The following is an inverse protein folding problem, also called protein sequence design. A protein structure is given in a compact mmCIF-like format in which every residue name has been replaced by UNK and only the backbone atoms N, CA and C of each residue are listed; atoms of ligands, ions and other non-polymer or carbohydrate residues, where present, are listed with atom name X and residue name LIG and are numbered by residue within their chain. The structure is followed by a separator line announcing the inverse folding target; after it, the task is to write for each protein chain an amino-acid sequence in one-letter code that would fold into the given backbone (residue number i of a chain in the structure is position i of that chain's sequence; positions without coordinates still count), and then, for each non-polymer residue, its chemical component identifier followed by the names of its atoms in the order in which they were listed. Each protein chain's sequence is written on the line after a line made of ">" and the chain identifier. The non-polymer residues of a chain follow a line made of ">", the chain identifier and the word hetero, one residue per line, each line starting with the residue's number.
data_IF_827317420958
#
_entry.id   IF_827317420958
#
_cell.length_a   1.000
_cell.length_b   1.000
_cell.length_c   1.000
_cell.angle_alpha   90.00
_cell.angle_beta   90.00
_cell.angle_gamma   90.00
#
_symmetry.space_group_name_H-M   'P 1'
#
loop_
_entity.id
_entity.type
_entity.pdbx_description
1 polymer ?
#
# COMPACT_ATOMS: atom_id res chain seq x y z
N UNK A 1 0.86 15.10 1.29
CA UNK A 1 0.29 14.53 1.14
C UNK A 1 0.16 13.20 1.69
N UNK A 2 -1.31 12.41 1.99
CA UNK A 2 -1.39 11.81 3.02
C UNK A 2 -0.81 9.89 2.95
N UNK A 3 -0.14 9.86 3.98
CA UNK A 3 -0.16 8.50 3.64
C UNK A 3 -1.28 7.34 4.58
N UNK A 4 -1.91 6.50 3.95
CA UNK A 4 -3.00 5.91 4.11
C UNK A 4 -2.78 3.69 4.60
N UNK A 5 -3.24 3.50 5.65
CA UNK A 5 -2.58 2.41 6.39
C UNK A 5 -3.94 0.95 5.55
N UNK A 6 -3.66 -0.08 5.70
CA UNK A 6 -5.02 -0.99 6.05
C UNK A 6 -4.64 -2.20 7.19
N UNK A 7 -5.12 -2.60 7.64
CA UNK A 7 -5.16 -3.46 8.99
C UNK A 7 -5.11 -4.92 7.66
N UNK A 8 -4.35 -5.86 7.76
CA UNK A 8 -3.82 -7.02 6.98
C UNK A 8 -4.95 -7.54 7.25
N UNK A 9 -5.19 -8.09 8.12
CA UNK A 9 -5.65 -9.01 9.02
C UNK A 9 -7.29 -8.95 9.23
N UNK A 10 -7.93 -7.60 8.54
CA UNK A 10 -9.79 -7.49 8.04
C UNK A 10 -9.88 -8.00 6.85
N UNK A 11 -8.80 -8.46 5.92
CA UNK A 11 -9.02 -8.68 4.88
C UNK A 11 -9.27 -9.96 4.69
N UNK A 12 -10.84 -10.59 3.82
CA UNK A 12 -11.10 -11.48 4.30
C UNK A 12 -10.29 -13.27 3.34
N UNK A 13 -10.19 -14.47 3.70
CA UNK A 13 -9.22 -15.14 3.18
C UNK A 13 -9.64 -15.51 1.79
N UNK A 14 -9.02 -16.24 0.97
CA UNK A 14 -9.14 -16.64 -0.32
C UNK A 14 -9.98 -17.87 -0.14
N UNK A 15 -11.00 -18.46 -0.91
CA UNK A 15 -12.05 -19.87 -0.58
C UNK A 15 -11.49 -20.77 -1.43
N UNK A 16 -10.13 -20.31 -2.09
CA UNK A 16 -9.93 -21.42 -3.05
C UNK A 16 -7.68 -20.91 -3.30
N UNK A 17 -6.94 -21.98 -3.32
CA UNK A 17 -5.61 -21.87 -3.46
C UNK A 17 -5.43 -21.47 -5.23
N UNK A 18 -6.68 -21.62 -6.23
CA UNK A 18 -6.61 -20.72 -7.25
C UNK A 18 -6.26 -19.46 -7.57
N UNK A 19 -6.87 -19.07 -6.64
CA UNK A 19 -6.62 -17.61 -6.23
C UNK A 19 -5.40 -17.18 -5.76
N UNK A 20 -4.56 -18.14 -5.51
CA UNK A 20 -3.32 -17.80 -4.77
C UNK A 20 -2.14 -17.98 -6.18
N UNK A 21 -2.61 -18.54 -6.97
CA UNK A 21 -1.66 -19.00 -8.02
C UNK A 21 -1.54 -17.64 -9.15
N UNK A 22 -2.16 -16.78 -9.23
CA UNK A 22 -2.24 -15.48 -9.74
C UNK A 22 -2.28 -14.23 -9.61
N UNK A 23 -0.96 -14.46 -8.15
CA UNK A 23 -0.49 -12.99 -7.03
C UNK A 23 0.48 -11.98 -7.94
N UNK A 24 0.79 -11.91 -9.06
CA UNK A 24 1.46 -11.28 -9.51
C UNK A 24 1.00 -10.29 -11.04
N UNK A 25 -0.01 -10.05 -10.49
CA UNK A 25 -0.98 -8.96 -11.77
C UNK A 25 -0.58 -7.35 -11.14
N UNK A 26 0.94 -6.28 -12.27
CA UNK A 26 1.34 -5.63 -11.96
C UNK A 26 1.59 -4.72 -10.96
N UNK A 27 1.37 -5.55 -10.00
CA UNK A 27 1.54 -4.64 -8.23
C UNK A 27 3.05 -4.87 -7.84
N UNK A 28 3.96 -3.53 -7.49
CA UNK A 28 5.01 -3.88 -6.76
C UNK A 28 4.92 -3.53 -5.01
N UNK A 29 5.16 -3.83 -4.52
CA UNK A 29 5.23 -4.15 -3.15
C UNK A 29 6.19 -3.70 -2.25
N UNK A 30 6.94 -3.15 -1.31
CA UNK A 30 7.91 -3.38 -0.59
C UNK A 30 7.96 -4.02 0.99
N UNK A 31 8.57 -4.84 1.24
CA UNK A 31 8.53 -5.27 2.87
C UNK A 31 9.38 -4.82 3.55
N UNK A 32 8.75 -4.45 4.67
CA UNK A 32 9.60 -3.12 5.91
C UNK A 32 9.41 -4.16 7.27
N UNK A 33 10.00 -4.74 7.80
CA UNK A 33 9.91 -5.38 9.42
C UNK A 33 10.57 -4.27 10.17
N UNK A 34 9.99 -3.96 11.02
CA UNK A 34 10.45 -2.92 11.86
C UNK A 34 10.43 -3.49 13.44
N UNK A 35 11.61 -3.47 14.33
CA UNK A 35 11.70 -3.53 15.50
C UNK A 35 10.90 -2.66 16.49
N UNK A 36 9.89 -3.00 17.05
CA UNK A 36 8.99 -1.69 18.14
C UNK A 36 9.66 -1.56 18.94
N UNK A 37 9.63 -0.15 19.34
CA UNK A 37 9.74 0.41 20.92
C UNK A 37 9.14 0.50 22.02
N UNK A 38 9.45 -1.01 23.01
CA UNK A 38 9.16 -1.01 24.18
C UNK A 38 7.43 -1.32 24.31
N UNK A 39 6.92 -2.15 23.41
CA UNK A 39 5.50 -2.94 23.79
C UNK A 39 6.17 -3.95 24.56
N UNK A 40 5.34 -4.51 25.50
CA UNK A 40 5.85 -5.82 26.45
C UNK A 40 5.27 -7.24 25.84
N UNK A 41 4.29 -6.97 24.85
CA UNK A 41 3.63 -7.92 24.34
C UNK A 41 3.87 -7.86 22.79
N UNK A 42 4.74 -7.05 22.03
CA UNK A 42 4.72 -7.14 20.50
C UNK A 42 6.09 -6.59 20.23
N UNK A 43 7.03 -6.87 20.52
CA UNK A 43 8.23 -6.38 20.07
C UNK A 43 8.62 -6.35 18.21
N UNK A 44 7.69 -6.85 17.21
CA UNK A 44 7.77 -6.88 15.76
C UNK A 44 6.92 -6.11 15.07
N UNK A 45 6.46 -5.43 14.54
CA UNK A 45 5.92 -4.90 13.55
C UNK A 45 6.28 -5.13 11.78
N UNK A 46 5.63 -6.07 11.09
CA UNK A 46 5.77 -6.16 10.09
C UNK A 46 4.64 -5.27 8.87
N UNK A 47 5.16 -4.23 8.18
CA UNK A 47 4.83 -3.54 7.37
C UNK A 47 5.36 -4.08 5.72
N UNK A 48 3.91 -3.64 4.66
CA UNK A 48 4.43 -3.68 3.47
C UNK A 48 3.94 -2.14 3.02
N UNK A 49 4.91 -1.66 1.85
CA UNK A 49 4.72 -0.10 1.68
C UNK A 49 3.95 -0.56 0.28
N UNK A 50 2.94 0.19 -0.42
CA UNK A 50 2.51 -0.64 -1.83
C UNK A 50 3.63 0.74 -2.67
N UNK A 51 4.18 -0.07 -3.97
CA UNK A 51 4.72 0.89 -5.00
C UNK A 51 3.78 1.07 -5.58
N UNK A 52 4.30 0.48 -7.40
CA UNK A 52 3.51 0.47 -8.07
C UNK A 52 2.38 -0.11 -8.14
N UNK A 53 1.01 0.39 -8.89
CA UNK A 53 -0.01 -0.41 -9.05
C UNK A 53 -0.58 -0.11 -10.91
N UNK A 54 -0.43 -1.18 -11.73
CA UNK A 54 -0.54 -0.93 -12.82
C UNK A 54 -1.65 -2.03 -13.58
N UNK A 55 -2.67 -1.05 -13.06
CA UNK A 55 -4.70 -2.09 -13.70
C UNK A 55 -4.23 -2.65 -15.68
N UNK A 56 -4.11 -3.69 -15.70
CA UNK A 56 -4.34 -4.09 -16.91
C UNK A 56 -5.38 -4.56 -17.46
N UNK A 57 -5.78 -6.02 -17.77
CA UNK A 57 -6.80 -6.79 -17.62
C UNK A 57 -7.71 -6.39 -16.73
N UNK A 58 -7.59 -5.85 -15.75
CA UNK A 58 -8.16 -5.88 -14.63
C UNK A 58 -8.12 -4.59 -13.74
N UNK A 59 -9.22 -4.62 -12.76
CA UNK A 59 -9.74 -3.17 -12.14
C UNK A 59 -8.49 -3.22 -11.12
N UNK A 60 -7.92 -1.43 -10.29
CA UNK A 60 -6.72 -1.23 -9.28
C UNK A 60 -7.66 -1.89 -7.90
N UNK A 61 -8.74 -1.72 -7.75
CA UNK A 61 -9.43 -2.76 -6.48
C UNK A 61 -8.89 -3.85 -6.19
N UNK A 62 -8.97 -4.86 -7.72
CA UNK A 62 -8.86 -5.71 -7.75
C UNK A 62 -7.11 -6.47 -7.05
N UNK A 63 -6.77 -5.84 -8.36
CA UNK A 63 -4.90 -5.70 -7.86
C UNK A 63 -4.60 -5.53 -6.54
N UNK A 64 -5.19 -4.83 -5.92
CA UNK A 64 -4.85 -4.18 -4.43
C UNK A 64 -4.96 -5.22 -3.57
N UNK A 65 -6.68 -5.46 -3.66
CA UNK A 65 -6.68 -6.80 -3.09
C UNK A 65 -5.94 -7.43 -3.03
N UNK A 66 -5.17 -8.14 -3.64
CA UNK A 66 -4.94 -9.20 -4.00
C UNK A 66 -3.55 -9.24 -3.02
N UNK A 67 -3.05 -8.10 -3.52
CA UNK A 67 -1.68 -7.51 -2.53
C UNK A 67 -2.06 -7.63 -1.03
N UNK A 68 -3.10 -7.12 -1.04
CA UNK A 68 -3.42 -6.98 0.66
C UNK A 68 -3.28 -8.61 1.25
N UNK A 69 -3.96 -9.55 0.32
CA UNK A 69 -4.35 -10.62 0.40
C UNK A 69 -2.95 -11.36 0.55
N UNK A 70 -1.79 -11.11 -0.11
CA UNK A 70 -0.87 -11.92 -0.13
C UNK A 70 0.17 -11.05 1.07
N UNK A 71 -0.12 -10.04 1.10
CA UNK A 71 0.26 -9.50 2.69
C UNK A 71 0.06 -9.90 3.46
N UNK A 72 -1.13 -10.51 4.11
CA UNK A 72 -1.49 -11.38 4.99
C UNK A 72 -1.36 -12.81 5.18
N UNK A 73 -1.22 -13.74 3.70
CA UNK A 73 -0.46 -14.79 3.91
C UNK A 73 0.66 -14.74 4.49
N UNK A 74 1.82 -13.51 4.05
CA UNK A 74 2.78 -13.49 4.44
C UNK A 74 3.15 -12.89 6.01
N UNK A 75 2.07 -12.68 6.78
CA UNK A 75 1.72 -12.49 8.24
C UNK A 75 2.26 -11.35 8.42
N UNK A 76 1.95 -10.51 6.98
CA UNK A 76 2.72 -8.78 7.88
C UNK A 76 1.45 -8.57 8.70
N UNK A 77 1.43 -6.97 9.23
CA UNK A 77 0.63 -6.35 10.08
C UNK A 77 -0.43 -5.62 9.38
N UNK A 78 0.36 -4.59 8.61
CA UNK A 78 0.26 -3.60 8.07
C UNK A 78 0.41 -3.59 6.97
N UNK A 79 -0.52 -2.20 5.74
CA UNK A 79 -0.31 -2.30 4.57
C UNK A 79 -0.51 -1.07 4.36
N UNK A 80 0.82 0.17 4.07
CA UNK A 80 0.78 1.35 3.97
C UNK A 80 0.34 1.70 2.30
N UNK A 81 -0.43 2.36 1.88
CA UNK A 81 -0.37 3.25 0.56
C UNK A 81 0.30 4.59 0.62
N UNK A 82 0.18 5.56 -0.40
CA UNK A 82 0.50 6.65 -0.43
C UNK A 82 -0.62 6.99 -1.38
N UNK A 83 -1.54 8.57 -1.18
CA UNK A 83 -2.76 8.70 -1.93
C UNK A 83 -1.77 9.35 -3.09
N UNK A 84 -1.46 8.58 -3.82
CA UNK A 84 -0.64 9.20 -5.38
C UNK A 84 -1.78 8.46 -6.75
N UNK A 85 -1.39 9.16 -7.89
CA UNK A 85 -1.93 8.38 -8.73
C UNK A 85 -3.36 8.31 -8.97
N UNK A 86 -3.72 7.46 -8.98
CA UNK A 86 -5.71 7.06 -8.80
C UNK A 86 -5.55 5.88 -7.65
N UNK A 87 -4.46 6.01 -6.82
CA UNK A 87 -5.07 4.73 -5.61
C UNK A 87 -6.08 5.26 -4.86
N UNK A 88 -6.34 6.32 -4.12
CA UNK A 88 -7.53 7.03 -3.98
C UNK A 88 -8.72 6.32 -4.20
N UNK A 89 -9.05 6.20 -4.97
CA UNK A 89 -10.71 5.44 -5.90
C UNK A 89 -10.54 4.28 -5.23
N UNK A 90 -9.90 3.31 -4.43
CA UNK A 90 -9.72 1.96 -4.08
C UNK A 90 -9.71 2.17 -2.35
N UNK A 91 -9.32 3.07 -1.95
CA UNK A 91 -8.93 3.27 -0.30
C UNK A 91 -9.91 3.24 0.28
N UNK A 92 -11.35 3.92 0.62
CA UNK A 92 -12.62 3.58 1.27
C UNK A 92 -13.09 2.10 0.98
N UNK A 93 -12.99 1.41 -0.12
CA UNK A 93 -13.66 0.13 -0.54
C UNK A 93 -12.68 -0.86 -0.04
N UNK A 94 -11.10 -0.52 0.26
CA UNK A 94 -10.20 -1.40 0.88
C UNK A 94 -9.94 -0.99 2.18
N UNK A 95 -11.03 -0.50 2.88
CA UNK A 95 -11.11 0.08 4.37
C UNK A 95 -9.17 0.61 4.67
N UNK A 96 -8.85 1.23 4.07
CA UNK A 96 -7.52 2.02 4.01
C UNK A 96 -8.24 3.37 5.15
N UNK A 97 -7.63 3.43 5.96
CA UNK A 97 -7.62 4.78 6.53
C UNK A 97 -6.50 5.61 6.74
N UNK A 98 -6.79 7.21 7.00
CA UNK A 98 -5.56 7.98 6.80
C UNK A 98 -4.76 7.96 8.17
N UNK A 99 -3.08 7.84 7.68
CA UNK A 99 -2.37 7.94 8.65
C UNK A 99 -2.58 9.32 9.01
N UNK A 100 -1.33 9.71 10.05
CA UNK A 100 -0.71 11.53 10.77
C UNK A 100 0.37 11.55 9.87
N UNK A 101 0.83 10.70 9.24
CA UNK A 101 2.38 11.47 8.21
C UNK A 101 1.46 12.00 6.81
N UNK A 102 2.02 13.40 6.84
CA UNK A 102 2.56 13.64 5.57
C UNK A 102 3.78 13.37 4.93
N UNK A 103 3.68 12.84 3.40
CA UNK A 103 4.79 13.40 2.86
C UNK A 103 4.77 14.43 1.64
N UNK A 104 5.92 15.10 1.74
CA UNK A 104 6.13 16.16 0.50
C UNK A 104 7.45 16.12 -0.37
N UNK A 105 7.15 16.58 -1.46
CA UNK A 105 8.20 16.33 -2.69
C UNK A 105 8.72 17.57 -2.95
N UNK A 106 10.07 17.68 -2.95
CA UNK A 106 11.03 19.06 -3.49
C UNK A 106 12.00 18.51 -4.60
N UNK A 107 12.06 19.81 -5.25
CA UNK A 107 12.85 19.11 -6.10
C UNK A 107 14.44 20.27 -6.17
N UNK A 108 15.44 19.75 -6.12
CA UNK A 108 16.46 20.73 -6.23
C UNK A 108 16.82 21.41 -7.08
N UNK A 109 16.66 22.66 -7.37
CA UNK A 109 17.41 23.30 -8.76
C UNK A 109 16.74 22.83 -9.64
N UNK A 110 15.23 22.71 -9.61
CA UNK A 110 14.22 22.93 -10.56
C UNK A 110 13.33 23.57 -10.32
N UNK A 111 12.13 24.17 -10.93
CA UNK A 111 11.21 25.24 -10.73
C UNK A 111 9.97 24.22 -11.30
N UNK A 112 9.13 24.51 -10.67
CA UNK A 112 7.57 23.64 -10.96
C UNK A 112 6.38 24.26 -11.14
N UNK A 113 5.73 24.32 -11.53
CA UNK A 113 4.03 24.92 -11.00
C UNK A 113 3.63 23.72 -9.55
N UNK A 114 2.70 23.77 -9.07
CA UNK A 114 2.54 23.11 -7.84
C UNK A 114 1.64 22.15 -8.78
N UNK A 115 1.99 20.80 -8.56
CA UNK A 115 1.20 19.34 -9.32
C UNK A 115 0.18 19.09 -7.63
N UNK A 116 -1.15 18.58 -8.39
CA UNK A 116 -1.93 17.67 -7.58
C UNK A 116 -0.88 16.11 -7.37
N UNK A 117 -1.73 15.66 -6.07
CA UNK A 117 -1.47 14.37 -5.73
C UNK A 117 -1.58 13.45 -6.89
N UNK A 118 -2.44 13.73 -8.04
CA UNK A 118 -2.87 12.48 -8.75
C UNK A 118 -1.77 12.52 -10.43
N UNK A 119 -0.95 13.87 -10.16
CA UNK A 119 -0.13 14.28 -11.13
C UNK A 119 1.21 13.27 -10.68
N UNK A 120 1.14 13.10 -9.64
CA UNK A 120 2.75 12.57 -9.12
C UNK A 120 2.78 10.69 -8.75
N UNK A 121 3.79 10.92 -9.71
CA UNK A 121 3.98 9.38 -10.24
C UNK A 121 5.20 8.71 -9.58
N UNK A 122 5.79 9.55 -8.59
CA UNK A 122 7.11 9.04 -8.14
C UNK A 122 6.90 8.22 -6.63
N UNK A 123 7.29 7.39 -6.40
CA UNK A 123 7.31 6.80 -4.83
C UNK A 123 8.00 6.88 -4.57
N UNK A 124 8.55 7.53 -3.31
CA UNK A 124 9.71 7.37 -2.30
C UNK A 124 9.51 6.45 -1.10
N UNK A 125 10.87 5.69 -0.81
CA UNK A 125 11.56 4.90 0.32
C UNK A 125 11.39 5.83 1.44
#
# INVERSE_FOLDING_TARGET
>A
MVCVTAAVHAVPTPDSLSDTAFLARASSCLFVHCTGAGHPKHHTLSAVYSYYNVPGAHGMKEIMRDALILAKSRGVDVFNALKLMHNEEVFADLKFGAGDGNLQYYLYNWACRPLENTEMGLVLL
#
